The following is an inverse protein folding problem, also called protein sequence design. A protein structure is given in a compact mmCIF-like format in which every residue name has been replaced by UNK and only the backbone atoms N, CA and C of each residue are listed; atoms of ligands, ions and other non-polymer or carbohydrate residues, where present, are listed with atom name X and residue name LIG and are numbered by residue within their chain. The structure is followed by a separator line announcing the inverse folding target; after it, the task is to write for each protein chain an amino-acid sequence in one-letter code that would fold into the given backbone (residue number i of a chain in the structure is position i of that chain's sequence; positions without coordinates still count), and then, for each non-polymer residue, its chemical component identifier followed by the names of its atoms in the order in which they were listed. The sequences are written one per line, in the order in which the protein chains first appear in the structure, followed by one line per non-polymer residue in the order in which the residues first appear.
data_IF_824379243402
#
_entry.id   IF_824379243402
#
_cell.length_a   1.000
_cell.length_b   1.000
_cell.length_c   1.000
_cell.angle_alpha   90.00
_cell.angle_beta   90.00
_cell.angle_gamma   90.00
#
_symmetry.space_group_name_H-M   'P 1'
#
loop_
_entity.id
_entity.type
_entity.pdbx_description
1 polymer ?
#
# COMPACT_ATOMS: atom_id res chain seq x y z
N UNK A 1 -10.24 -24.37 -27.06
CA UNK A 1 -10.57 -22.84 -27.21
C UNK A 1 -12.15 -22.61 -26.78
N UNK A 2 -13.16 -23.52 -26.94
CA UNK A 2 -14.67 -22.46 -26.70
C UNK A 2 -14.37 -22.33 -25.08
N UNK A 3 -14.08 -23.64 -24.34
CA UNK A 3 -13.82 -23.39 -22.85
C UNK A 3 -13.06 -22.06 -22.48
N UNK A 4 -12.43 -22.04 -22.83
CA UNK A 4 -10.98 -21.03 -22.87
C UNK A 4 -12.17 -19.55 -23.04
N UNK A 5 -12.55 -19.39 -23.64
CA UNK A 5 -13.50 -18.14 -24.46
C UNK A 5 -14.56 -17.80 -23.51
N UNK A 6 -15.62 -18.98 -23.31
CA UNK A 6 -16.44 -19.29 -22.27
C UNK A 6 -16.08 -18.54 -20.74
N UNK A 7 -14.67 -18.84 -19.95
CA UNK A 7 -14.43 -18.47 -19.03
C UNK A 7 -13.95 -16.89 -19.08
N UNK A 8 -13.37 -16.54 -20.01
CA UNK A 8 -13.14 -15.32 -20.21
C UNK A 8 -14.12 -14.24 -20.58
N UNK A 9 -15.54 -14.26 -21.06
CA UNK A 9 -16.54 -14.10 -21.03
C UNK A 9 -17.01 -13.74 -19.42
N UNK A 10 -17.07 -14.88 -18.95
CA UNK A 10 -17.38 -14.73 -17.44
C UNK A 10 -16.70 -14.05 -16.54
N UNK A 11 -15.61 -14.35 -16.40
CA UNK A 11 -14.33 -12.94 -16.27
C UNK A 11 -15.00 -11.46 -16.25
N UNK A 12 -15.03 -10.94 -17.27
CA UNK A 12 -15.42 -10.09 -18.03
C UNK A 12 -16.63 -9.65 -17.30
N UNK A 13 -18.05 -10.32 -17.27
CA UNK A 13 -19.34 -10.21 -17.39
C UNK A 13 -18.91 -9.88 -15.35
N UNK A 14 -18.56 -11.29 -14.53
CA UNK A 14 -18.23 -11.03 -13.64
C UNK A 14 -17.33 -9.57 -12.78
N UNK A 15 -16.93 -8.89 -13.33
CA UNK A 15 -15.69 -8.05 -12.94
C UNK A 15 -16.75 -6.50 -13.11
N UNK A 16 -17.39 -6.53 -13.69
CA UNK A 16 -19.16 -5.56 -14.00
C UNK A 16 -18.25 -4.32 -13.83
N UNK A 17 -17.36 -4.22 -15.16
CA UNK A 17 -16.82 -2.53 -15.13
C UNK A 17 -17.71 -1.48 -14.98
N UNK A 18 -18.89 -1.59 -15.71
CA UNK A 18 -20.14 -0.59 -16.04
C UNK A 18 -20.58 -0.26 -15.03
N UNK A 19 -20.35 -0.90 -13.52
CA UNK A 19 -21.33 -0.32 -12.10
C UNK A 19 -20.42 -0.11 -11.42
N UNK A 20 -18.85 -1.15 -11.13
CA UNK A 20 -17.99 -1.34 -10.30
C UNK A 20 -17.83 -1.71 -8.93
N UNK A 21 -18.82 -2.05 -8.70
CA UNK A 21 -19.45 -2.65 -7.80
C UNK A 21 -18.84 -3.85 -7.53
N UNK A 22 -18.40 -4.05 -5.87
CA UNK A 22 -18.03 -5.32 -5.15
C UNK A 22 -19.25 -6.33 -5.67
N UNK A 23 -19.63 -7.51 -6.13
CA UNK A 23 -20.24 -8.36 -6.55
C UNK A 23 -20.16 -9.77 -6.19
N UNK A 24 -21.48 -10.49 -6.53
CA UNK A 24 -21.26 -11.92 -5.73
C UNK A 24 -19.71 -13.08 -6.85
N UNK A 25 -19.53 -12.78 -7.96
CA UNK A 25 -18.19 -12.65 -8.36
C UNK A 25 -16.66 -13.19 -7.73
N UNK A 26 -16.93 -11.53 -6.71
CA UNK A 26 -15.79 -11.10 -6.19
C UNK A 26 -15.51 -11.91 -4.58
N UNK A 27 -17.28 -11.84 -4.45
CA UNK A 27 -17.43 -12.39 -2.69
C UNK A 27 -16.91 -14.11 -2.72
N UNK A 28 -17.24 -14.40 -3.74
CA UNK A 28 -16.98 -16.15 -3.82
C UNK A 28 -15.76 -16.12 -3.98
N UNK A 29 -14.64 -15.19 -4.12
CA UNK A 29 -13.43 -15.25 -4.24
C UNK A 29 -12.70 -14.61 -3.15
N UNK A 30 -13.19 -14.24 -2.28
CA UNK A 30 -12.84 -13.98 -0.97
C UNK A 30 -12.99 -14.72 0.01
N UNK A 31 -11.41 -15.20 0.24
CA UNK A 31 -11.26 -16.93 0.82
C UNK A 31 -11.44 -16.36 2.50
N UNK A 32 -11.19 -14.96 2.49
CA UNK A 32 -11.84 -14.61 3.92
C UNK A 32 -13.02 -14.91 4.88
N UNK A 33 -14.33 -15.01 3.73
CA UNK A 33 -15.02 -15.91 4.21
C UNK A 33 -15.65 -17.13 4.24
N UNK A 34 -13.98 -17.95 4.62
CA UNK A 34 -13.91 -19.16 4.67
C UNK A 34 -13.37 -19.50 5.82
N UNK A 35 -12.67 -17.94 6.58
CA UNK A 35 -11.56 -18.89 7.31
C UNK A 35 -11.42 -19.32 8.59
N UNK A 36 -12.97 -19.60 8.72
CA UNK A 36 -12.82 -20.83 9.86
C UNK A 36 -13.01 -22.19 8.96
N UNK A 37 -12.42 -22.77 7.83
CA UNK A 37 -12.28 -23.89 7.23
C UNK A 37 -11.16 -23.80 7.69
N UNK A 38 -10.00 -23.27 7.91
CA UNK A 38 -8.33 -23.21 7.90
C UNK A 38 -8.39 -24.32 8.84
N UNK A 39 -7.32 -24.83 7.99
CA UNK A 39 -6.93 -25.93 9.27
C UNK A 39 -5.54 -26.43 9.40
N UNK A 40 -5.16 -25.80 8.25
CA UNK A 40 -3.03 -25.44 8.23
C UNK A 40 -2.58 -24.81 8.67
N UNK A 41 -1.06 -25.19 8.84
CA UNK A 41 -0.31 -23.92 8.97
C UNK A 41 -0.19 -22.93 8.06
N UNK A 42 0.18 -21.61 8.27
CA UNK A 42 -0.23 -20.71 6.94
C UNK A 42 1.43 -19.87 7.29
N UNK A 43 2.31 -20.40 6.44
CA UNK A 43 3.91 -19.61 6.16
C UNK A 43 3.64 -18.10 4.90
N UNK A 44 3.17 -17.31 5.07
CA UNK A 44 3.11 -15.84 4.35
C UNK A 44 4.30 -15.46 4.03
N UNK A 45 4.65 -15.38 2.89
CA UNK A 45 6.00 -14.27 2.00
C UNK A 45 4.97 -13.12 1.42
N UNK A 46 5.74 -12.05 1.20
CA UNK A 46 5.16 -11.17 0.40
C UNK A 46 5.89 -9.88 0.31
N UNK A 47 5.57 -8.96 -0.73
CA UNK A 47 6.69 -7.74 -1.03
C UNK A 47 5.61 -6.52 -0.52
N UNK A 48 6.61 -5.46 -0.14
CA UNK A 48 5.66 -4.24 0.77
C UNK A 48 5.43 -3.57 -0.50
N UNK A 49 6.46 -3.84 -1.47
CA UNK A 49 5.96 -2.73 -2.85
C UNK A 49 5.34 -3.72 -3.89
N UNK A 50 4.70 -4.60 -3.79
CA UNK A 50 3.98 -5.12 -4.65
C UNK A 50 2.95 -4.52 -4.78
N UNK A 51 2.83 -3.47 -5.92
CA UNK A 51 1.66 -2.89 -6.29
C UNK A 51 0.83 -3.45 -7.21
N UNK A 52 1.25 -4.91 -7.85
CA UNK A 52 -0.21 -5.86 -8.58
C UNK A 52 -0.74 -6.28 -7.59
N UNK A 53 0.10 -7.64 -6.72
CA UNK A 53 -0.82 -8.32 -5.28
C UNK A 53 -0.21 -7.58 -4.02
N UNK A 54 -1.43 -6.32 -3.75
CA UNK A 54 -1.30 -5.35 -2.93
C UNK A 54 -0.96 -6.23 -1.38
N UNK A 55 -0.81 -5.67 -0.25
CA UNK A 55 -0.53 -6.00 1.22
C UNK A 55 -1.71 -5.91 1.51
N UNK A 56 -3.20 -5.66 0.86
CA UNK A 56 -4.23 -5.67 1.30
C UNK A 56 -4.64 -7.17 1.08
N UNK A 57 -3.58 -7.71 0.45
CA UNK A 57 -4.00 -9.41 0.35
C UNK A 57 -3.87 -10.24 1.10
N UNK A 58 -2.45 -10.16 1.70
CA UNK A 58 -2.05 -11.15 2.53
C UNK A 58 -2.19 -10.60 3.92
N UNK A 59 -2.18 -9.20 4.09
CA UNK A 59 -2.52 -8.99 5.87
C UNK A 59 -3.82 -9.05 6.41
N UNK A 60 -4.51 -9.03 5.89
CA UNK A 60 -5.99 -8.88 6.54
C UNK A 60 -5.91 -10.88 6.39
N UNK A 61 -5.64 -11.86 5.79
CA UNK A 61 -5.36 -13.24 6.12
C UNK A 61 -4.44 -13.02 7.11
N UNK A 62 -3.28 -12.89 6.98
CA UNK A 62 -2.37 -13.15 8.44
C UNK A 62 -3.28 -12.73 9.96
N UNK A 63 -3.90 -11.42 9.79
CA UNK A 63 -4.96 -10.93 10.96
C UNK A 63 -5.84 -12.08 11.19
N UNK A 64 -6.57 -12.18 10.73
CA UNK A 64 -7.76 -13.63 10.51
C UNK A 64 -7.28 -14.53 10.99
N UNK A 65 -6.08 -15.28 10.51
CA UNK A 65 -5.40 -16.52 11.15
C UNK A 65 -5.13 -16.37 12.21
N UNK A 66 -4.53 -15.14 12.96
CA UNK A 66 -4.03 -14.99 14.38
C UNK A 66 -5.64 -14.89 15.24
N UNK A 67 -6.85 -14.36 14.81
CA UNK A 67 -7.64 -14.38 15.45
C UNK A 67 -8.03 -15.76 15.69
N UNK A 68 -8.26 -16.34 14.20
CA UNK A 68 -8.56 -17.47 14.92
C UNK A 68 -7.45 -18.63 15.30
N UNK A 69 -6.59 -18.09 16.45
CA UNK A 69 -5.36 -19.21 16.70
C UNK A 69 -4.68 -20.15 16.02
N UNK A 70 -4.98 -19.97 14.28
CA UNK A 70 -4.16 -20.65 13.84
C UNK A 70 -2.70 -20.25 13.45
N UNK A 71 -1.94 -21.32 13.32
CA UNK A 71 -0.32 -21.90 13.71
C UNK A 71 -0.14 -20.73 12.02
N UNK A 72 0.29 -19.42 12.13
CA UNK A 72 0.98 -18.74 10.91
C UNK A 72 2.50 -18.29 11.19
N UNK A 73 2.58 -17.80 10.09
CA UNK A 73 4.15 -16.93 9.92
C UNK A 73 3.54 -16.24 8.95
N UNK A 74 4.39 -14.60 9.10
CA UNK A 74 4.72 -13.81 7.78
C UNK A 74 5.95 -13.28 7.56
N UNK A 75 6.34 -13.05 6.65
CA UNK A 75 8.15 -12.37 5.86
C UNK A 75 7.51 -11.49 5.27
N UNK A 76 8.03 -10.53 5.50
CA UNK A 76 8.09 -9.34 4.64
C UNK A 76 8.89 -8.48 4.21
N UNK A 77 9.25 -8.36 2.46
CA UNK A 77 10.44 -7.99 2.10
C UNK A 77 10.39 -6.21 1.40
N UNK A 78 10.82 -5.98 1.27
CA UNK A 78 11.06 -4.76 0.16
C UNK A 78 10.59 -5.03 -1.21
N UNK A 79 10.74 -6.16 -1.57
CA UNK A 79 10.71 -6.31 -3.15
C UNK A 79 9.50 -5.78 -3.81
N UNK A 80 9.04 -6.46 -4.94
CA UNK A 80 8.17 -6.80 -5.47
C UNK A 80 7.20 -7.91 -5.45
N UNK A 81 6.70 -8.25 -6.61
CA UNK A 81 5.90 -9.86 -6.93
C UNK A 81 7.21 -10.88 -7.53
N UNK A 82 7.88 -11.38 -6.60
CA UNK A 82 8.48 -12.69 -6.73
C UNK A 82 8.54 -13.70 -5.59
N UNK A 83 9.39 -14.59 -6.45
CA UNK A 83 9.94 -16.12 -5.18
C UNK A 83 11.00 -15.17 -4.48
N UNK A 84 10.96 -15.06 -3.34
CA UNK A 84 11.74 -14.26 -2.34
C UNK A 84 12.67 -15.77 -2.00
N UNK A 85 12.23 -17.05 -2.28
CA UNK A 85 13.50 -17.76 -1.80
C UNK A 85 14.87 -17.86 -2.77
N UNK A 86 14.76 -17.47 -4.02
CA UNK A 86 15.69 -17.00 -4.72
C UNK A 86 16.87 -15.89 -4.09
N UNK A 87 16.48 -15.49 -3.42
CA UNK A 87 16.83 -14.08 -3.27
C UNK A 87 18.10 -14.21 -2.14
N UNK A 88 19.20 -14.09 -2.35
CA UNK A 88 20.42 -13.84 -2.06
C UNK A 88 20.61 -13.65 -1.04
N UNK A 89 21.22 -14.31 0.56
CA UNK A 89 21.41 -13.38 2.03
C UNK A 89 19.91 -14.28 2.82
N UNK A 90 18.85 -13.91 2.20
CA UNK A 90 17.75 -14.13 2.52
C UNK A 90 17.24 -15.05 3.57
N UNK A 91 17.59 -16.28 3.68
CA UNK A 91 17.72 -17.33 4.36
C UNK A 91 16.61 -18.02 4.21
N UNK A 92 15.48 -17.16 3.32
CA UNK A 92 14.07 -17.93 3.38
C UNK A 92 13.79 -19.32 2.98
N UNK A 93 14.73 -19.80 2.06
CA UNK A 93 14.46 -21.12 1.27
C UNK A 93 14.77 -21.76 2.71
N UNK A 94 15.90 -22.06 3.54
CA UNK A 94 15.75 -22.57 4.77
C UNK A 94 14.65 -22.44 5.70
N UNK A 95 14.48 -20.82 5.59
CA UNK A 95 12.81 -20.95 6.56
C UNK A 95 11.44 -21.74 6.22
N UNK A 96 11.52 -21.71 5.12
CA UNK A 96 10.19 -22.46 4.36
C UNK A 96 10.51 -24.16 4.20
N UNK A 97 11.96 -24.40 4.49
CA UNK A 97 12.28 -25.97 4.95
C UNK A 97 11.54 -26.65 5.82
N UNK A 98 12.16 -25.68 6.69
CA UNK A 98 12.32 -25.33 8.23
C UNK A 98 10.68 -25.74 8.78
N UNK A 99 9.76 -24.57 8.20
CA UNK A 99 8.25 -24.91 8.46
C UNK A 99 7.73 -26.21 7.58
N UNK A 100 7.97 -26.66 6.47
CA UNK A 100 7.63 -27.84 6.23
C UNK A 100 8.19 -29.35 6.67
N UNK A 101 9.39 -28.84 6.85
CA UNK A 101 9.96 -29.88 7.52
C UNK A 101 9.16 -30.45 9.07
N UNK A 102 8.53 -29.17 9.64
CA UNK A 102 7.73 -29.21 11.10
C UNK A 102 6.36 -29.73 11.03
N UNK A 103 5.52 -29.10 10.09
CA UNK A 103 4.34 -29.17 10.15
C UNK A 103 3.65 -30.16 9.28
N UNK A 104 4.68 -30.66 8.14
CA UNK A 104 4.51 -31.55 6.95
C UNK A 104 5.20 -32.99 7.42
N UNK A 105 6.11 -33.04 7.89
CA UNK A 105 7.26 -33.98 8.40
C UNK A 105 6.84 -34.88 9.93
N UNK A 106 6.49 -33.53 10.92
CA UNK A 106 7.05 -33.68 12.16
C UNK A 106 7.95 -33.87 13.01
N UNK A 107 9.08 -32.96 12.37
CA UNK A 107 10.38 -32.99 12.65
C UNK A 107 10.06 -31.65 14.10
N UNK A 108 10.39 -31.85 15.14
CA UNK A 108 10.88 -31.26 16.01
C UNK A 108 11.74 -30.22 16.14
N UNK A 109 11.81 -29.28 15.33
CA UNK A 109 13.14 -28.31 14.96
C UNK A 109 12.69 -26.64 15.77
N UNK A 110 11.42 -26.47 15.99
CA UNK A 110 11.71 -25.62 17.17
C UNK A 110 11.18 -24.04 16.33
N UNK A 111 10.37 -23.95 15.37
CA UNK A 111 9.93 -22.89 14.09
C UNK A 111 8.41 -22.57 14.92
N UNK A 112 8.00 -23.52 16.18
CA UNK A 112 6.49 -23.02 16.10
C UNK A 112 6.94 -21.34 17.79
N UNK A 113 7.90 -21.71 17.76
CA UNK A 113 8.99 -20.82 18.91
C UNK A 113 9.71 -19.43 18.28
N UNK A 114 9.90 -19.61 17.01
CA UNK A 114 9.99 -18.31 16.58
C UNK A 114 8.92 -17.48 16.19
N UNK A 115 9.62 -15.78 16.49
CA UNK A 115 9.06 -15.07 15.87
C UNK A 115 8.44 -14.78 14.59
N UNK A 116 6.70 -14.64 14.66
CA UNK A 116 5.67 -15.10 13.96
C UNK A 116 5.56 -14.10 12.64
N UNK A 117 6.46 -12.77 13.23
CA UNK A 117 6.43 -12.00 11.89
C UNK A 117 7.71 -11.83 11.75
N UNK A 118 8.36 -11.40 10.63
CA UNK A 118 9.10 -10.54 9.87
C UNK A 118 9.40 -10.03 9.14
N UNK A 119 9.68 -8.35 9.23
CA UNK A 119 10.03 -7.47 8.07
C UNK A 119 11.07 -6.64 7.86
N UNK A 120 11.49 -7.16 6.48
CA UNK A 120 13.25 -6.25 5.95
C UNK A 120 13.21 -4.82 6.18
N UNK A 121 14.02 -4.61 7.13
CA UNK A 121 14.01 -2.92 6.94
C UNK A 121 14.10 -2.25 5.92
N UNK A 122 13.28 -1.14 5.49
CA UNK A 122 13.81 -0.23 4.28
C UNK A 122 14.78 0.80 4.28
N UNK A 123 15.54 0.83 5.48
CA UNK A 123 16.42 1.64 5.52
C UNK A 123 18.02 0.89 5.59
N UNK A 124 17.83 -0.36 5.93
CA UNK A 124 19.23 -1.41 6.18
C UNK A 124 18.82 -3.00 5.76
N UNK A 125 19.21 -3.13 4.15
CA UNK A 125 18.60 -4.66 3.87
C UNK A 125 19.23 -5.94 4.55
N UNK A 126 19.98 -5.69 5.77
CA UNK A 126 21.05 -6.89 6.54
C UNK A 126 20.01 -7.17 7.65
N UNK A 127 19.11 -5.99 7.98
CA UNK A 127 18.11 -6.04 9.43
C UNK A 127 16.59 -6.26 8.81
N UNK A 128 16.51 -7.36 9.84
CA UNK A 128 15.05 -7.96 9.75
C UNK A 128 14.25 -7.37 11.43
N UNK A 129 13.01 -6.48 11.21
CA UNK A 129 12.54 -6.39 12.64
C UNK A 129 11.18 -7.86 12.67
N UNK A 130 11.50 -8.19 13.92
CA UNK A 130 10.52 -9.35 14.32
C UNK A 130 10.15 -8.89 15.64
N UNK A 131 8.28 -9.58 15.47
CA UNK A 131 7.48 -9.83 16.19
C UNK A 131 6.56 -10.75 16.44
N UNK A 132 5.56 -10.89 17.16
CA UNK A 132 4.54 -12.05 16.98
C UNK A 132 3.06 -11.78 16.28
N UNK A 133 3.42 -10.16 16.17
CA UNK A 133 1.96 -9.74 15.79
C UNK A 133 2.33 -8.49 15.11
N UNK A 134 1.12 -8.46 13.90
CA UNK A 134 1.44 -7.25 12.75
C UNK A 134 0.10 -6.35 13.36
N UNK A 135 -0.19 -5.44 13.14
CA UNK A 135 1.01 -4.09 13.45
C UNK A 135 1.80 -4.48 14.85
N UNK A 136 2.81 -4.20 15.06
CA UNK A 136 3.46 -4.06 16.47
C UNK A 136 2.42 -4.05 17.68
N UNK A 137 2.57 -4.61 18.32
CA UNK A 137 1.53 -4.12 19.54
C UNK A 137 1.35 -3.02 20.49
N UNK A 138 2.92 -2.03 20.15
CA UNK A 138 2.46 -0.34 20.67
C UNK A 138 2.51 0.09 19.68
N UNK A 139 1.75 0.01 18.61
CA UNK A 139 1.37 0.87 17.63
C UNK A 139 -0.11 1.63 18.49
N UNK A 140 0.15 2.87 17.67
CA UNK A 140 -0.99 3.74 18.06
C UNK A 140 -1.56 4.67 16.67
N UNK A 141 -2.99 4.83 16.31
CA UNK A 141 -3.22 6.29 15.41
C UNK A 141 -2.66 7.25 15.60
N UNK A 142 -1.69 8.47 15.18
CA UNK A 142 -1.46 9.67 15.33
C UNK A 142 -1.66 10.37 14.28
N UNK A 143 -2.91 11.35 14.52
CA UNK A 143 -3.39 12.36 13.57
C UNK A 143 -2.27 13.04 13.06
N UNK A 144 -2.14 12.49 11.61
CA UNK A 144 -1.69 14.11 10.48
C UNK A 144 -2.18 15.25 10.64
N UNK A 145 -1.33 16.50 10.64
CA UNK A 145 -1.71 18.05 10.97
C UNK A 145 -2.47 18.02 9.78
N UNK A 146 -3.10 18.61 9.59
CA UNK A 146 -3.80 19.15 8.23
C UNK A 146 -4.47 20.59 8.60
N UNK A 147 -3.58 21.42 7.57
CA UNK A 147 -3.41 22.81 8.09
C UNK A 147 -4.87 23.32 6.86
N UNK A 148 -5.57 23.48 6.38
CA UNK A 148 -6.32 23.61 5.73
C UNK A 148 -7.92 24.31 6.17
N UNK A 149 -7.75 25.69 5.89
CA UNK A 149 -8.96 26.42 7.03
C UNK A 149 -9.75 26.43 5.34
N UNK A 150 -9.12 26.83 3.91
CA UNK A 150 -9.79 27.13 3.04
C UNK A 150 -10.07 25.97 1.88
N UNK A 151 -10.97 26.02 1.44
CA UNK A 151 -11.46 24.87 0.62
C UNK A 151 -10.42 24.87 -0.74
N UNK A 152 -10.11 23.71 -1.12
CA UNK A 152 -8.75 23.39 -2.26
C UNK A 152 -9.52 22.62 -3.68
N UNK A 153 -9.54 23.11 -4.68
CA UNK A 153 -10.05 22.29 -5.83
C UNK A 153 -9.04 21.84 -6.50
N UNK A 154 -8.99 20.62 -6.69
CA UNK A 154 -8.01 19.42 -7.52
C UNK A 154 -9.02 19.31 -8.52
N UNK A 155 -8.19 18.93 -10.20
CA UNK A 155 -8.57 18.42 -11.25
C UNK A 155 -7.99 17.07 -11.94
N UNK A 156 -8.63 16.25 -12.56
CA UNK A 156 -8.52 15.09 -12.39
C UNK A 156 -7.55 14.87 -13.95
N UNK A 157 -7.32 16.34 -15.03
CA UNK A 157 -7.33 16.49 -15.47
C UNK A 157 -5.83 16.32 -16.08
N UNK A 158 -5.33 15.42 -16.60
CA UNK A 158 -3.64 14.78 -16.76
C UNK A 158 -3.03 15.50 -18.07
N UNK A 159 -4.11 16.11 -18.99
CA UNK A 159 -3.66 16.94 -20.37
C UNK A 159 -2.90 18.05 -19.46
N UNK A 160 -3.29 18.87 -18.50
CA UNK A 160 -2.26 19.88 -17.79
C UNK A 160 -0.92 19.39 -16.84
N UNK A 161 -0.56 17.87 -17.25
CA UNK A 161 0.59 17.32 -16.06
C UNK A 161 1.59 16.87 -17.66
N UNK A 162 2.24 16.47 -16.80
CA UNK A 162 3.66 16.27 -17.91
C UNK A 162 3.62 13.98 -18.31
N UNK A 163 2.37 14.17 -18.02
CA UNK A 163 1.96 12.81 -18.26
C UNK A 163 1.87 12.49 -19.76
N UNK A 164 2.60 11.63 -20.66
CA UNK A 164 2.05 11.08 -21.59
C UNK A 164 1.81 10.19 -21.92
N UNK A 165 0.65 9.06 -21.98
CA UNK A 165 0.40 7.65 -22.29
C UNK A 165 1.42 6.79 -22.76
N UNK A 166 1.18 7.70 -24.08
CA UNK A 166 2.56 7.26 -25.45
C UNK A 166 3.66 6.79 -25.05
N UNK A 167 4.43 7.94 -23.99
CA UNK A 167 5.80 7.75 -24.01
C UNK A 167 5.72 7.17 -22.30
N UNK A 168 4.66 6.59 -21.86
CA UNK A 168 4.70 5.94 -20.88
C UNK A 168 5.55 6.53 -20.08
N UNK A 169 5.12 7.50 -19.40
CA UNK A 169 6.25 8.43 -18.49
C UNK A 169 5.55 8.36 -17.53
N UNK A 170 5.26 7.36 -16.31
CA UNK A 170 4.30 7.65 -15.60
C UNK A 170 5.26 8.07 -14.06
N UNK A 171 6.24 7.69 -14.05
CA UNK A 171 7.15 7.96 -13.14
C UNK A 171 7.55 9.42 -13.08
N UNK A 172 7.66 10.33 -14.12
CA UNK A 172 7.15 12.34 -14.54
C UNK A 172 6.29 12.48 -13.83
N UNK A 173 4.98 11.70 -14.43
CA UNK A 173 3.88 12.26 -13.55
C UNK A 173 3.69 11.79 -11.86
N UNK A 174 4.14 10.94 -11.62
CA UNK A 174 4.34 11.11 -10.13
C UNK A 174 5.66 11.91 -9.57
N UNK A 175 6.31 11.98 -9.98
CA UNK A 175 7.72 13.24 -9.54
C UNK A 175 6.85 14.20 -9.51
N UNK A 176 6.55 15.02 -10.64
CA UNK A 176 5.71 16.27 -10.55
C UNK A 176 4.44 16.46 -9.77
N UNK A 177 3.89 15.32 -9.60
CA UNK A 177 3.02 14.99 -8.36
C UNK A 177 3.50 15.36 -7.12
N UNK A 178 4.48 14.74 -6.49
CA UNK A 178 4.81 14.49 -5.29
C UNK A 178 5.64 15.69 -4.93
N UNK A 179 6.65 16.45 -6.08
CA UNK A 179 7.90 17.10 -5.83
C UNK A 179 7.90 18.26 -6.47
N UNK A 180 6.60 18.71 -7.28
CA UNK A 180 6.29 20.02 -7.93
C UNK A 180 6.15 21.04 -6.44
N UNK A 181 6.64 22.60 -6.23
CA UNK A 181 6.93 23.04 -4.99
C UNK A 181 5.42 24.10 -5.35
N UNK A 182 5.11 24.21 -7.01
CA UNK A 182 3.67 24.89 -7.27
C UNK A 182 2.38 24.90 -6.50
N UNK A 183 2.28 25.99 -5.75
CA UNK A 183 0.64 26.20 -4.87
C UNK A 183 0.10 25.58 -5.94
N UNK A 184 -0.22 26.26 -6.97
CA UNK A 184 -1.29 26.40 -8.14
C UNK A 184 -1.07 25.51 -8.93
N UNK A 185 -0.51 24.18 -8.83
CA UNK A 185 -0.32 23.01 -9.17
C UNK A 185 -1.79 21.89 -9.29
N UNK A 186 -3.02 21.98 -10.06
CA UNK A 186 -4.58 21.80 -10.00
C UNK A 186 -4.61 20.38 -9.96
N UNK A 187 -3.71 19.22 -10.10
CA UNK A 187 -4.32 17.85 -9.94
C UNK A 187 -3.85 17.21 -8.45
N UNK A 188 -3.36 17.87 -7.80
CA UNK A 188 -3.62 17.57 -5.97
C UNK A 188 -3.86 18.49 -5.43
N UNK A 189 -4.18 18.27 -3.96
CA UNK A 189 -4.05 18.82 -2.91
C UNK A 189 -2.63 18.09 -1.63
N UNK A 190 -1.67 18.84 -1.01
CA UNK A 190 -0.45 18.34 -0.40
C UNK A 190 -0.43 19.15 0.98
N UNK A 191 -0.14 18.27 2.06
CA UNK A 191 0.32 18.95 3.28
C UNK A 191 1.79 18.21 3.74
N UNK A 192 2.25 18.84 4.17
CA UNK A 192 3.40 18.29 4.81
C UNK A 192 3.58 18.25 6.16
N UNK A 193 4.13 17.19 7.02
CA UNK A 193 4.27 17.44 8.31
C UNK A 193 5.75 16.58 9.14
N UNK A 194 6.12 17.42 9.53
CA UNK A 194 7.87 16.89 10.34
C UNK A 194 7.46 16.48 11.62
N UNK A 195 7.12 14.85 11.95
CA UNK A 195 6.76 14.02 12.93
C UNK A 195 8.62 14.04 13.95
N UNK A 196 9.20 14.81 13.46
CA UNK A 196 10.54 14.88 14.31
C UNK A 196 10.35 16.09 15.14
N UNK A 197 10.16 17.15 14.19
CA UNK A 197 9.90 18.39 15.25
C UNK A 197 9.64 18.61 16.16
N UNK A 198 8.08 18.05 16.75
CA UNK A 198 7.60 18.15 17.92
C UNK A 198 7.99 17.64 18.97
N UNK A 199 9.05 16.00 18.61
CA UNK A 199 9.11 15.32 19.57
C UNK A 199 10.52 15.73 20.33
N UNK A 200 11.80 16.37 19.87
CA UNK A 200 13.07 16.31 20.21
C UNK A 200 13.57 15.05 20.08
N UNK A 201 13.34 14.31 19.12
CA UNK A 201 13.56 12.80 18.86
C UNK A 201 14.52 12.51 17.62
N UNK A 202 15.46 12.00 17.69
CA UNK A 202 16.19 11.87 16.44
C UNK A 202 16.24 10.05 16.65
N UNK A 203 15.35 9.48 16.87
CA UNK A 203 15.12 7.96 16.65
C UNK A 203 14.10 8.00 15.50
N UNK A 204 14.40 6.59 14.27
CA UNK A 204 13.94 6.45 13.89
C UNK A 204 11.92 6.27 14.04
N UNK A 205 10.86 6.31 13.14
CA UNK A 205 9.70 6.19 13.58
C UNK A 205 8.48 4.67 12.33
N UNK A 206 8.20 4.04 13.18
CA UNK A 206 7.71 3.34 12.32
C UNK A 206 6.30 3.08 11.82
N UNK A 207 6.08 3.03 10.72
CA UNK A 207 4.91 3.40 10.40
C UNK A 207 4.31 1.57 10.07
N UNK A 208 3.25 0.95 10.49
CA UNK A 208 3.05 -0.51 10.36
C UNK A 208 1.20 -0.43 10.56
N UNK A 209 0.69 -0.47 9.54
CA UNK A 209 -1.03 -0.23 9.25
C UNK A 209 -1.37 0.07 8.10
N UNK A 210 -2.47 -0.12 8.30
CA UNK A 210 -3.60 0.88 7.55
C UNK A 210 -3.56 2.68 7.81
N UNK A 211 -3.64 3.22 6.79
CA UNK A 211 -3.39 4.70 6.99
C UNK A 211 -4.84 5.06 6.60
N UNK A 212 -5.59 5.63 7.49
CA UNK A 212 -7.20 6.24 6.71
C UNK A 212 -7.27 7.68 6.70
N UNK A 213 -7.75 7.89 5.80
CA UNK A 213 -7.74 9.56 5.67
C UNK A 213 -9.32 9.65 4.91
N UNK A 214 -10.07 10.81 5.97
CA UNK A 214 -11.08 11.06 5.98
C UNK A 214 -11.42 12.35 4.92
N UNK A 215 -12.58 13.12 4.46
CA UNK A 215 -12.75 14.44 4.25
C UNK A 215 -13.74 14.34 3.49
N UNK A 216 -14.21 15.85 3.29
CA UNK A 216 -15.36 16.07 2.80
C UNK A 216 -14.95 16.84 1.76
N UNK A 217 -15.98 16.35 0.35
CA UNK A 217 -15.50 17.30 -0.99
C UNK A 217 -16.77 17.45 -2.22
N UNK A 218 -17.03 18.09 -2.27
CA UNK A 218 -17.87 18.59 -3.55
C UNK A 218 -17.13 18.06 -5.24
N UNK A 219 -17.89 17.15 -5.53
CA UNK A 219 -17.43 16.71 -7.34
C UNK A 219 -18.37 17.31 -8.39
N UNK A 220 -18.34 18.11 -9.18
CA UNK A 220 -18.57 18.50 -10.52
C UNK A 220 -19.31 17.59 -11.84
N UNK A 221 -19.06 16.74 -11.53
CA UNK A 221 -19.70 15.40 -11.97
C UNK A 221 -20.62 14.15 -11.42
N UNK A 222 -21.12 13.37 -11.69
CA UNK A 222 -21.85 12.21 -11.25
C UNK A 222 -20.81 11.08 -10.71
N UNK A 223 -19.32 11.21 -11.44
CA UNK A 223 -18.47 10.33 -10.61
C UNK A 223 -17.09 11.15 -11.01
N UNK A 224 -16.13 10.28 -9.79
CA UNK A 224 -14.69 10.56 -9.64
C UNK A 224 -14.00 9.17 -9.39
N UNK A 225 -12.76 9.11 -9.48
CA UNK A 225 -11.76 9.10 -8.80
C UNK A 225 -11.20 9.35 -8.07
N UNK A 226 -11.28 9.02 -6.42
CA UNK A 226 -10.14 9.79 -5.18
C UNK A 226 -9.48 8.83 -4.85
N UNK A 227 -8.14 9.42 -4.89
CA UNK A 227 -7.18 8.78 -4.84
C UNK A 227 -6.28 9.72 -3.49
N UNK A 228 -5.62 8.97 -2.74
CA UNK A 228 -4.59 9.23 -1.46
C UNK A 228 -3.46 8.52 -1.66
N UNK A 229 -2.06 8.92 -1.07
CA UNK A 229 -1.11 8.48 -0.60
C UNK A 229 -0.26 9.20 0.17
N UNK A 230 0.59 8.55 1.13
CA UNK A 230 1.54 8.97 1.62
C UNK A 230 2.58 8.78 1.06
N UNK A 231 3.70 9.58 1.35
CA UNK A 231 4.90 9.81 1.07
C UNK A 231 5.86 9.76 1.87
N UNK A 232 7.20 8.91 2.08
CA UNK A 232 8.61 9.90 2.94
C UNK A 232 9.02 10.63 1.88
N UNK A 233 9.10 12.06 2.13
CA UNK A 233 10.02 12.53 2.05
C UNK A 233 11.21 13.48 2.68
N UNK A 234 12.54 12.35 1.83
CA UNK A 234 13.55 12.51 2.18
C UNK A 234 14.52 12.47 1.35
N UNK A 235 16.00 12.39 1.25
CA UNK A 235 16.78 12.08 0.01
C UNK A 235 17.76 10.89 0.65
N UNK A 236 17.63 9.65 0.28
CA UNK A 236 18.14 8.53 0.58
C UNK A 236 18.40 7.57 -0.51
N UNK A 237 19.41 6.45 -0.15
CA UNK A 237 19.38 5.32 -0.93
C UNK A 237 18.43 4.19 -0.49
N UNK A 238 17.44 4.02 -0.96
CA UNK A 238 16.45 2.91 -0.57
C UNK A 238 16.89 1.77 -1.38
N UNK A 239 16.57 0.47 -0.35
CA UNK A 239 16.38 -0.40 -0.82
C UNK A 239 15.25 -0.94 -2.30
N UNK A 240 16.25 -1.03 -3.60
CA UNK A 240 15.35 -0.98 -4.68
C UNK A 240 14.41 -1.86 -4.59
N UNK A 241 13.58 -1.97 -5.16
CA UNK A 241 12.23 -3.02 -5.61
C UNK A 241 12.44 -4.31 -6.74
N UNK A 242 13.16 -3.60 -7.40
CA UNK A 242 13.72 -4.10 -8.41
C UNK A 242 14.49 -5.38 -8.15
N UNK A 243 14.73 -6.55 -8.78
CA UNK A 243 15.85 -7.69 -8.87
C UNK A 243 17.07 -7.23 -9.55
N UNK A 244 18.30 -7.11 -9.22
CA UNK A 244 19.29 -7.60 -9.24
C UNK A 244 19.57 -8.80 -9.81
N UNK A 245 20.57 -9.41 -10.72
CA UNK A 245 21.37 -10.72 -10.57
C UNK A 245 22.35 -10.80 -10.12
N UNK A 246 22.90 -11.95 -9.38
CA UNK A 246 24.23 -12.01 -8.76
C UNK A 246 25.00 -12.13 -9.56
N UNK A 247 26.27 -11.31 -9.34
CA UNK A 247 27.15 -11.81 -10.18
C UNK A 247 28.11 -12.98 -10.06
N UNK A 248 28.05 -13.97 -10.75
CA UNK A 248 28.73 -15.47 -10.92
C UNK A 248 27.87 -16.55 -10.30
N UNK A 249 26.57 -16.35 -10.23
CA UNK A 249 25.32 -17.26 -10.15
C UNK A 249 24.48 -17.20 -11.07
N UNK A 250 24.37 -18.36 -12.16
CA UNK A 250 23.83 -18.66 -13.13
C UNK A 250 22.64 -19.67 -12.93
N UNK A 251 22.17 -19.24 -11.60
CA UNK A 251 21.07 -20.47 -10.67
C UNK A 251 19.80 -19.49 -10.78
N UNK A 252 19.72 -18.67 -11.04
CA UNK A 252 18.60 -17.36 -11.21
C UNK A 252 18.83 -17.03 -10.14
N UNK A 253 19.51 -16.70 -9.07
CA UNK A 253 19.89 -16.19 -7.73
C UNK A 253 19.81 -14.55 -7.91
N UNK A 254 19.25 -13.62 -7.19
CA UNK A 254 19.01 -12.28 -7.54
C UNK A 254 18.80 -11.86 -5.62
N UNK A 255 19.10 -10.07 -5.80
CA UNK A 255 19.13 -9.88 -4.36
C UNK A 255 18.56 -8.22 -4.66
N UNK A 256 18.17 -7.73 -3.66
CA UNK A 256 17.31 -6.32 -3.88
C UNK A 256 18.75 -5.74 -2.52
N UNK A 257 19.16 -4.51 -3.52
CA UNK A 257 20.19 -3.84 -3.08
C UNK A 257 19.67 -2.66 -2.76
N UNK A 258 20.44 -1.63 -2.30
CA UNK A 258 20.48 -0.01 -2.36
C UNK A 258 20.40 0.29 -3.66
N UNK A 259 19.32 1.60 -4.27
CA UNK A 259 19.38 2.14 -5.50
C UNK A 259 20.74 2.88 -6.09
N UNK A 260 21.61 3.02 -6.93
CA UNK A 260 22.65 3.79 -7.02
C UNK A 260 22.89 5.25 -7.33
N UNK A 261 21.55 5.56 -7.09
CA UNK A 261 21.33 7.24 -6.95
C UNK A 261 20.54 7.25 -5.95
N UNK A 262 20.57 8.37 -4.50
CA UNK A 262 19.59 8.83 -3.79
C UNK A 262 18.15 9.33 -4.60
N UNK A 263 17.40 8.72 -3.80
CA UNK A 263 15.73 9.36 -4.38
C UNK A 263 15.56 9.91 -3.20
N UNK A 264 14.57 11.32 -4.00
CA UNK A 264 14.13 12.50 -2.97
C UNK A 264 13.12 12.10 -2.05
N UNK A 265 12.39 11.43 -2.56
CA UNK A 265 11.44 10.62 -1.81
C UNK A 265 10.89 8.93 -1.96
N UNK A 266 10.37 8.44 -1.15
CA UNK A 266 9.51 7.36 -1.47
C UNK A 266 8.26 7.38 -1.28
N UNK A 267 6.94 6.90 -1.95
CA UNK A 267 5.51 6.68 -2.02
C UNK A 267 5.22 5.25 -0.83
N UNK A 268 4.99 5.62 0.78
CA UNK A 268 5.23 4.44 1.55
C UNK A 268 3.54 3.94 1.30
N UNK A 269 2.57 4.40 0.72
CA UNK A 269 1.21 3.85 0.59
C UNK A 269 0.30 4.84 0.26
N UNK A 270 -1.06 4.19 -0.75
CA UNK A 270 -1.83 4.70 -1.88
C UNK A 270 -3.45 3.82 -1.28
N UNK A 271 -4.29 4.97 -1.21
CA UNK A 271 -5.16 4.17 -1.76
C UNK A 271 -6.44 5.08 -2.71
N UNK A 272 -7.30 4.09 -2.66
CA UNK A 272 -8.06 4.43 -3.98
C UNK A 272 -9.78 4.12 -3.62
N UNK A 273 -10.92 5.20 -4.08
CA UNK A 273 -12.13 5.27 -3.58
C UNK A 273 -13.20 5.66 -4.68
N UNK A 274 -13.62 5.19 -5.56
CA UNK A 274 -14.87 5.15 -6.34
C UNK A 274 -15.87 5.93 -5.35
N UNK A 275 -15.71 7.11 -6.00
CA UNK A 275 -16.67 8.35 -5.31
C UNK A 275 -18.06 8.13 -5.08
N UNK A 276 -19.15 6.92 -5.87
CA UNK A 276 -20.05 6.86 -5.87
C UNK A 276 -19.96 5.46 -4.57
N UNK A 277 -19.15 4.79 -4.47
CA UNK A 277 -18.91 3.83 -3.70
C UNK A 277 -18.60 4.34 -1.81
N UNK A 278 -18.78 5.44 -1.83
CA UNK A 278 -18.65 6.05 -1.10
C UNK A 278 -18.84 5.43 0.46
N UNK A 279 -19.84 4.52 0.33
CA UNK A 279 -20.57 4.32 1.74
C UNK A 279 -20.80 2.49 1.79
N UNK A 280 -20.79 2.36 0.27
CA UNK A 280 -20.80 0.65 0.57
C UNK A 280 -20.28 0.21 -1.03
N UNK A 281 -19.35 -0.75 -0.83
CA UNK A 281 -18.61 -1.75 -2.20
C UNK A 281 -19.63 -2.22 -2.91
N UNK A 282 -21.03 -2.66 -2.50
CA UNK A 282 -21.56 -3.60 -3.02
C UNK A 282 -23.17 -2.41 -3.85
N UNK A 283 -22.70 -1.42 -3.82
CA UNK A 283 -23.68 -0.56 -4.26
C UNK A 283 -23.46 1.10 -4.46
N UNK A 284 -23.90 1.24 -6.02
CA UNK A 284 -23.36 3.04 -6.28
C UNK A 284 -24.45 3.90 -5.24
N UNK A 285 -24.00 4.99 -5.08
CA UNK A 285 -24.95 6.04 -4.59
C UNK A 285 -24.61 7.79 -5.36
N UNK A 286 -26.08 7.76 -5.73
CA UNK A 286 -26.30 8.99 -6.61
C UNK A 286 -25.05 9.98 -6.23
N UNK A 287 -24.21 10.88 -7.02
CA UNK A 287 -23.40 11.78 -6.77
C UNK A 287 -24.46 13.11 -7.33
N UNK A 288 -24.89 13.99 -6.58
CA UNK A 288 -25.32 15.06 -7.51
C UNK A 288 -23.97 16.24 -7.30
N UNK A 289 -23.95 17.14 -8.93
CA UNK A 289 -22.77 17.48 -9.10
C UNK A 289 -23.06 18.52 -8.30
N UNK A 290 -21.88 19.30 -7.37
CA UNK A 290 -21.75 20.52 -6.49
C UNK A 290 -22.18 19.83 -5.02
N UNK A 291 -22.74 19.33 -4.97
CA UNK A 291 -23.36 18.46 -3.34
C UNK A 291 -21.59 18.51 -2.61
N UNK A 292 -21.97 18.09 -1.46
CA UNK A 292 -21.01 17.85 -0.51
C UNK A 292 -21.43 16.29 0.08
N UNK A 293 -20.14 15.66 -0.11
CA UNK A 293 -20.26 14.45 0.71
C UNK A 293 -18.97 14.11 1.57
N UNK A 294 -19.10 12.83 2.28
CA UNK A 294 -18.35 12.68 3.07
C UNK A 294 -17.38 11.50 2.85
N UNK A 295 -16.20 11.09 2.35
CA UNK A 295 -15.44 10.13 2.12
C UNK A 295 -14.58 9.72 3.21
N UNK A 296 -14.22 8.70 2.57
CA UNK A 296 -13.08 7.58 3.53
C UNK A 296 -11.94 6.44 2.71
N UNK A 297 -11.02 7.04 2.73
CA UNK A 297 -9.95 6.44 2.30
C UNK A 297 -9.26 5.13 2.89
N UNK A 298 -9.24 4.28 2.89
CA UNK A 298 -8.39 3.17 3.50
C UNK A 298 -7.11 3.00 2.26
N UNK A 299 -5.91 2.89 2.93
CA UNK A 299 -5.17 2.63 1.89
C UNK A 299 -4.26 1.48 1.89
N UNK A 300 -3.50 1.36 1.25
CA UNK A 300 -3.00 -0.29 1.47
C UNK A 300 -2.13 -0.61 2.48
N UNK A 301 -2.40 -1.34 3.52
CA UNK A 301 -1.64 -1.52 4.42
C UNK A 301 0.17 -1.77 4.41
N UNK A 302 1.09 -0.65 4.77
CA UNK A 302 2.05 -0.96 5.09
C UNK A 302 3.30 -0.60 6.15
N UNK A 303 4.68 -1.11 5.80
CA UNK A 303 5.35 -1.34 6.54
C UNK A 303 6.89 -0.47 6.76
N UNK A 304 7.10 0.72 7.50
CA UNK A 304 7.74 1.24 7.02
C UNK A 304 8.72 2.09 7.98
N UNK A 305 10.00 2.78 7.50
CA UNK A 305 10.63 3.12 8.90
C UNK A 305 11.27 4.71 8.16
N UNK A 306 10.45 5.49 8.91
CA UNK A 306 10.82 6.98 8.70
C UNK A 306 12.07 7.21 9.14
N UNK A 307 12.90 7.85 9.24
CA UNK A 307 14.37 8.25 9.07
C UNK A 307 14.00 9.42 9.79
N UNK A 308 14.84 10.10 11.25
CA UNK A 308 15.05 11.47 11.35
C UNK A 308 15.77 12.14 9.97
N UNK A 309 14.47 13.52 10.17
CA UNK A 309 14.90 15.09 8.92
C UNK A 309 14.56 14.27 7.87
N UNK A 310 13.46 13.16 7.21
CA UNK A 310 12.50 12.98 6.94
C UNK A 310 11.22 13.83 7.08
N UNK A 311 10.94 14.19 6.39
CA UNK A 311 9.07 14.44 6.44
C UNK A 311 8.05 13.50 5.89
N UNK A 312 6.70 13.68 6.30
CA UNK A 312 5.35 13.07 5.66
C UNK A 312 4.80 13.87 4.57
N UNK A 313 4.37 13.39 3.52
CA UNK A 313 3.51 14.25 2.75
C UNK A 313 2.08 13.93 2.75
N UNK A 314 1.32 14.10 3.01
CA UNK A 314 0.00 13.51 2.54
C UNK A 314 -0.70 14.35 0.75
N UNK A 315 -1.15 13.85 0.20
CA UNK A 315 -1.60 14.04 -1.39
C UNK A 315 -2.89 13.20 -1.48
N UNK A 316 -3.89 14.28 -1.53
CA UNK A 316 -4.79 13.62 -1.95
C UNK A 316 -5.21 14.46 -3.75
N UNK A 317 -5.68 13.14 -4.03
CA UNK A 317 -5.65 13.34 -5.77
C UNK A 317 -6.23 12.78 -6.59
N UNK A 318 -7.20 13.09 -7.80
CA UNK A 318 -8.18 12.55 -8.62
C UNK A 318 -7.71 11.35 -8.83
N UNK A 319 -7.22 10.83 -10.22
CA UNK A 319 -6.99 10.20 -10.51
C UNK A 319 -5.28 9.50 -10.67
N UNK A 320 -5.07 8.37 -10.20
CA UNK A 320 -4.09 7.96 -9.99
C UNK A 320 -3.29 7.00 -11.78
N UNK A 321 -2.53 7.86 -12.23
CA UNK A 321 -2.34 7.51 -13.50
C UNK A 321 -1.37 6.17 -13.56
N UNK A 322 -0.93 5.23 -12.40
CA UNK A 322 -0.06 4.33 -12.74
C UNK A 322 -1.37 3.16 -12.63
N UNK A 323 -2.29 3.57 -11.43
CA UNK A 323 -2.86 2.13 -10.51
C UNK A 323 -4.87 2.33 -10.92
N UNK A 324 -5.10 3.31 -11.60
CA UNK A 324 -6.63 3.54 -11.81
C UNK A 324 -6.79 3.78 -13.35
N UNK A 325 -7.99 3.34 -13.60
CA UNK A 325 -8.76 3.57 -14.83
C UNK A 325 -9.04 5.15 -15.11
N UNK A 326 -8.47 5.94 -16.21
CA UNK A 326 -9.08 7.25 -16.20
C UNK A 326 -9.94 7.35 -16.41
N UNK A 327 -10.91 8.35 -16.64
CA UNK A 327 -12.43 8.64 -16.52
C UNK A 327 -12.05 9.31 -18.38
N UNK A 328 -13.16 8.79 -18.66
CA UNK A 328 -13.23 9.75 -19.74
C UNK A 328 -13.41 11.47 -20.22
N UNK A 329 -13.81 11.82 -18.87
CA UNK A 329 -14.27 13.48 -19.05
C UNK A 329 -13.62 14.05 -17.59
N UNK A 330 -12.63 14.52 -17.99
CA UNK A 330 -12.45 16.05 -16.69
C UNK A 330 -13.65 16.27 -15.60
N UNK A 331 -12.80 15.86 -14.54
CA UNK A 331 -13.30 16.27 -13.16
C UNK A 331 -12.71 16.95 -12.26
N UNK A 332 -13.95 18.09 -11.61
CA UNK A 332 -12.80 18.75 -10.52
C UNK A 332 -13.77 18.73 -9.38
N UNK A 333 -12.80 18.56 -8.61
CA UNK A 333 -13.04 17.71 -6.77
C UNK A 333 -13.07 19.31 -6.07
N UNK A 334 -13.96 19.60 -5.35
CA UNK A 334 -13.52 20.26 -4.24
C UNK A 334 -13.70 20.03 -2.96
N UNK A 335 -12.37 20.24 -2.29
CA UNK A 335 -12.25 19.59 -1.12
C UNK A 335 -12.01 20.26 -0.14
N UNK A 336 -13.18 20.15 1.09
CA UNK A 336 -13.59 21.12 2.29
C UNK A 336 -12.34 21.20 2.98
N UNK A 337 -12.52 23.08 3.44
CA UNK A 337 -11.43 23.53 4.41
C UNK A 337 -11.96 23.16 5.63
N UNK A 338 -10.87 22.49 6.44
CA UNK A 338 -11.30 22.19 7.66
C UNK A 338 -11.64 20.44 7.75
N UNK A 339 -11.91 19.75 6.82
CA UNK A 339 -12.41 18.81 6.85
C UNK A 339 -11.53 17.40 6.89
N UNK A 340 -9.99 17.78 6.11
CA UNK A 340 -9.70 16.88 6.11
C UNK A 340 -8.95 16.11 7.38
N UNK A 341 -8.49 14.69 7.89
CA UNK A 341 -8.64 13.99 9.17
C UNK A 341 -7.94 12.77 8.15
N UNK A 342 -6.44 12.57 8.27
CA UNK A 342 -5.46 11.60 8.48
C UNK A 342 -5.00 11.22 9.23
N UNK A 343 -5.05 9.64 10.07
CA UNK A 343 -5.02 8.62 10.88
C UNK A 343 -3.66 7.71 10.65
N UNK A 344 -2.41 7.86 11.03
CA UNK A 344 -1.29 7.39 10.61
C UNK A 344 -0.76 6.26 12.01
N UNK A 345 -0.47 4.83 11.74
CA UNK A 345 -0.72 3.96 12.57
C UNK A 345 1.26 3.97 13.01
N UNK A 346 1.37 4.53 13.54
CA UNK A 346 2.88 4.60 14.58
C UNK A 346 3.29 3.79 15.47
N UNK A 347 4.17 3.29 15.59
CA UNK A 347 4.83 2.81 16.99
C UNK A 347 6.42 3.15 16.92
N UNK A 348 7.30 3.01 18.07
CA UNK A 348 8.45 3.09 18.27
C UNK A 348 8.92 2.25 18.75
N UNK A 349 8.35 0.97 18.49
CA UNK A 349 9.16 -0.33 18.65
C UNK A 349 9.61 -0.52 17.37
N UNK A 350 10.99 -0.59 17.29
CA UNK A 350 12.05 -1.13 16.11
C UNK A 350 13.21 -2.00 17.08
N UNK A 351 12.55 -3.34 16.80
CA UNK A 351 13.44 -4.35 17.33
C UNK A 351 14.37 -5.20 16.08
N UNK A 352 15.28 -5.18 15.66
CA UNK A 352 16.01 -6.41 14.68
C UNK A 352 16.25 -7.48 15.57
N UNK A 353 16.18 -8.52 14.67
CA UNK A 353 16.23 -9.57 14.95
C UNK A 353 17.78 -10.46 14.47
#
# INVERSE_FOLDING_TARGET
KEGYAAALDKLVEGGDRDSANYNKFWDERNYLNQIDNFKASVFIIHGLNDWNVKTNQCLPLFKALEEKGAERKILLHQGEHIYVYDLEGSGTLAMVEKWLDHYLKGIDNGVEKEPKVLVESNADQSKWMAGDTWPPADWKYVRFPVEAEKDVVITDDLSATVYDRKADNQKDWLDELVLSEDESYANRAKWVWDPFEAADNDAPLRIAGEINVKFEAAIDRETAILSAMLVDLGRERRITAEQVPVEGCDDGTFRFGLEESPSEYKVISRGWLNAQNRTCLWSKEEIKPGETYGYEIKMVPTDHTLMPGHKLALIIYGIDAQQTQRPETVTNITIKGGSVAAKIPLSKSIQYF
#
